data_IF_528430520939
#
_entry.id   IF_528430520939
#
_cell.length_a   1.000
_cell.length_b   1.000
_cell.length_c   1.000
_cell.angle_alpha   90.00
_cell.angle_beta   90.00
_cell.angle_gamma   90.00
#
_symmetry.space_group_name_H-M   'P 1'
#
loop_
_entity.id
_entity.type
_entity.pdbx_description
1 polymer ?
#
# COMPACT_ATOMS: atom_id res chain seq x y z
N UNK A 1 -22.06 18.04 39.98
CA UNK A 1 -22.60 17.20 39.12
C UNK A 1 -22.13 16.35 38.50
N UNK A 2 -22.42 15.08 38.58
CA UNK A 2 -21.36 14.29 38.06
C UNK A 2 -21.81 13.86 36.41
N UNK A 3 -20.35 14.19 35.83
CA UNK A 3 -20.38 14.43 34.23
C UNK A 3 -19.76 13.31 33.70
N UNK A 4 -18.50 12.38 34.67
CA UNK A 4 -17.78 11.57 34.63
C UNK A 4 -17.96 9.81 33.97
N UNK A 5 -19.66 9.48 34.31
CA UNK A 5 -19.44 8.16 34.23
C UNK A 5 -20.19 8.09 32.54
N UNK A 6 -21.14 9.47 32.21
CA UNK A 6 -22.12 9.27 31.61
C UNK A 6 -21.37 9.76 29.79
N UNK A 7 -20.14 10.85 30.21
CA UNK A 7 -18.98 11.03 29.25
C UNK A 7 -18.34 9.93 28.97
N UNK A 8 -17.80 8.98 29.99
CA UNK A 8 -16.98 8.20 29.46
C UNK A 8 -17.57 6.97 28.84
N UNK A 9 -19.04 6.59 29.23
CA UNK A 9 -19.63 5.31 28.51
C UNK A 9 -19.83 6.16 26.75
N UNK A 10 -20.55 7.28 26.76
CA UNK A 10 -20.45 7.76 25.74
C UNK A 10 -19.19 8.08 24.80
N UNK A 11 -18.14 8.23 25.36
CA UNK A 11 -16.91 8.90 24.64
C UNK A 11 -16.06 6.95 24.24
N UNK A 12 -16.17 5.79 25.28
CA UNK A 12 -16.06 4.60 25.05
C UNK A 12 -17.16 4.11 23.93
N UNK A 13 -18.37 4.33 23.51
CA UNK A 13 -19.29 3.92 23.00
C UNK A 13 -18.62 4.40 21.94
N UNK A 14 -18.94 5.75 21.34
CA UNK A 14 -17.89 6.35 20.38
C UNK A 14 -16.88 5.99 19.87
N UNK A 15 -15.80 5.44 20.39
CA UNK A 15 -14.44 4.98 20.38
C UNK A 15 -14.40 3.51 19.70
N UNK A 16 -15.72 2.37 20.08
CA UNK A 16 -15.78 1.23 19.67
C UNK A 16 -16.40 1.54 18.22
N UNK A 17 -17.43 2.19 18.43
CA UNK A 17 -18.40 2.41 16.80
C UNK A 17 -16.88 2.81 15.56
N UNK A 18 -16.63 3.77 16.11
CA UNK A 18 -15.22 4.19 15.40
C UNK A 18 -14.10 3.37 15.08
N UNK A 19 -13.75 2.30 16.21
CA UNK A 19 -12.78 0.82 15.36
C UNK A 19 -13.62 -0.11 14.94
N UNK A 20 -15.21 -0.28 15.20
CA UNK A 20 -16.05 -0.56 14.19
C UNK A 20 -15.83 -0.54 12.73
N UNK A 21 -15.85 0.64 12.23
CA UNK A 21 -16.03 1.46 10.69
C UNK A 21 -14.63 1.46 10.54
N UNK A 22 -13.18 1.33 11.32
CA UNK A 22 -12.13 0.88 10.96
C UNK A 22 -11.73 -0.39 10.10
N UNK A 23 -12.28 -1.14 11.20
CA UNK A 23 -11.88 -2.70 10.80
C UNK A 23 -12.97 -2.61 9.55
N UNK A 24 -14.39 -2.26 9.56
CA UNK A 24 -15.35 -2.67 8.27
C UNK A 24 -14.28 -2.19 6.80
N UNK A 25 -13.85 -0.64 7.25
CA UNK A 25 -12.99 -0.16 5.84
C UNK A 25 -11.88 -0.85 5.56
N UNK A 26 -11.18 -0.76 6.38
CA UNK A 26 -10.16 -1.86 5.93
C UNK A 26 -10.06 -3.77 5.28
N UNK A 27 -11.30 -4.32 6.18
CA UNK A 27 -11.69 -5.47 5.33
C UNK A 27 -12.08 -5.14 4.08
N UNK A 28 -13.27 -4.21 3.79
CA UNK A 28 -13.82 -3.90 2.57
C UNK A 28 -12.37 -3.39 1.24
N UNK A 29 -11.16 -2.63 1.94
CA UNK A 29 -9.73 -2.30 1.06
C UNK A 29 -9.18 -3.72 0.47
N UNK A 30 -9.41 -4.28 1.66
CA UNK A 30 -8.46 -5.52 1.60
C UNK A 30 -8.80 -6.95 0.51
N UNK A 31 -10.59 -6.76 0.55
CA UNK A 31 -11.07 -7.14 -0.72
C UNK A 31 -10.87 -6.72 -2.04
N UNK A 32 -11.24 -5.37 -2.17
CA UNK A 32 -11.18 -4.75 -3.38
C UNK A 32 -9.97 -4.66 -3.74
N UNK A 33 -8.36 -4.70 -3.22
CA UNK A 33 -7.03 -4.98 -3.61
C UNK A 33 -6.99 -6.57 -3.96
N UNK A 34 -7.60 -7.25 -3.41
CA UNK A 34 -7.91 -8.88 -3.59
C UNK A 34 -8.18 -8.94 -5.33
N UNK A 35 -9.41 -8.65 -5.29
CA UNK A 35 -10.47 -8.12 -6.67
C UNK A 35 -9.27 -7.35 -7.37
N UNK A 36 -8.80 -6.54 -7.44
CA UNK A 36 -7.59 -5.89 -8.28
C UNK A 36 -6.55 -6.92 -8.42
N UNK A 37 -6.10 -7.50 -7.90
CA UNK A 37 -5.09 -8.33 -7.99
C UNK A 37 -5.45 -9.72 -8.70
N UNK A 38 -6.50 -10.61 -8.45
CA UNK A 38 -7.09 -11.30 -9.03
C UNK A 38 -7.69 -11.29 -10.71
N UNK A 39 -8.00 -9.46 -10.21
CA UNK A 39 -8.31 -8.61 -12.09
C UNK A 39 -6.91 -8.77 -13.08
N UNK A 40 -6.18 -8.37 -12.43
CA UNK A 40 -4.79 -7.89 -12.99
C UNK A 40 -4.13 -9.71 -13.53
N UNK A 41 -4.37 -10.44 -12.71
CA UNK A 41 -3.72 -11.56 -13.26
C UNK A 41 -4.56 -12.44 -14.28
N UNK A 42 -5.40 -12.32 -14.24
CA UNK A 42 -6.61 -12.71 -14.87
C UNK A 42 -6.43 -12.04 -16.37
N UNK A 43 -6.70 -11.05 -16.53
CA UNK A 43 -6.20 -9.72 -17.35
C UNK A 43 -4.58 -10.01 -18.21
N UNK A 44 -3.92 -10.13 -17.64
CA UNK A 44 -2.31 -10.78 -17.90
C UNK A 44 -2.23 -11.81 -18.81
N UNK A 45 -2.64 -13.10 -18.12
CA UNK A 45 -3.02 -14.73 -18.45
C UNK A 45 -3.71 -14.64 -20.21
N UNK A 46 -5.08 -13.25 -19.98
CA UNK A 46 -5.54 -13.36 -21.00
C UNK A 46 -5.05 -12.44 -22.28
N UNK A 47 -4.37 -11.57 -22.15
CA UNK A 47 -3.44 -11.33 -23.29
C UNK A 47 -2.42 -12.11 -23.11
N UNK A 48 -1.89 -12.78 -22.53
CA UNK A 48 -0.81 -13.54 -23.10
C UNK A 48 -1.17 -14.86 -23.46
N UNK A 49 -1.98 -15.27 -23.52
CA UNK A 49 -2.74 -16.36 -24.49
C UNK A 49 -3.25 -15.84 -25.84
N UNK A 50 -3.70 -14.38 -25.96
CA UNK A 50 -4.01 -13.91 -27.36
C UNK A 50 -2.64 -13.61 -28.36
N UNK A 51 -1.89 -13.34 -27.11
CA UNK A 51 -0.50 -12.63 -28.20
C UNK A 51 0.48 -13.76 -28.18
N UNK A 52 0.54 -14.84 -27.40
CA UNK A 52 0.94 -16.11 -28.22
C UNK A 52 0.61 -16.78 -28.84
N UNK A 53 -0.85 -16.82 -29.55
CA UNK A 53 -1.67 -17.08 -30.59
C UNK A 53 -1.12 -16.61 -31.62
N UNK A 54 -0.95 -15.10 -31.40
CA UNK A 54 -0.70 -14.32 -32.70
C UNK A 54 0.34 -14.58 -33.34
N UNK A 55 1.53 -14.26 -31.94
CA UNK A 55 3.01 -14.51 -32.15
C UNK A 55 3.22 -16.45 -33.24
N UNK A 56 2.75 -17.28 -32.34
CA UNK A 56 3.02 -18.08 -33.06
C UNK A 56 2.30 -18.50 -34.45
N UNK A 57 1.12 -17.75 -34.62
CA UNK A 57 1.03 -17.40 -36.11
C UNK A 57 1.66 -16.58 -37.25
N UNK A 58 2.19 -15.55 -36.26
CA UNK A 58 3.11 -15.09 -37.32
C UNK A 58 4.92 -15.54 -37.20
N UNK A 59 5.37 -16.62 -35.96
CA UNK A 59 6.29 -17.35 -36.31
C UNK A 59 5.99 -18.59 -37.68
N UNK A 60 4.92 -19.15 -37.46
CA UNK A 60 4.28 -20.07 -38.79
C UNK A 60 4.20 -20.03 -39.84
N UNK A 61 4.19 -18.42 -40.01
CA UNK A 61 4.00 -17.52 -41.18
C UNK A 61 5.38 -16.73 -41.78
N UNK A 62 6.63 -17.31 -41.63
CA UNK A 62 7.97 -17.30 -41.07
C UNK A 62 8.12 -17.67 -42.62
N UNK A 63 9.06 -17.20 -43.86
CA UNK A 63 9.47 -17.51 -45.04
C UNK A 63 10.43 -17.88 -45.15
N UNK A 64 11.76 -17.83 -43.90
CA UNK A 64 12.68 -18.58 -44.17
C UNK A 64 12.99 -18.25 -42.72
N UNK A 65 14.40 -18.42 -42.69
CA UNK A 65 14.90 -19.23 -40.78
C UNK A 65 15.30 -17.23 -40.67
N UNK A 66 15.55 -16.36 -41.17
CA UNK A 66 16.41 -15.16 -41.18
C UNK A 66 14.61 -13.95 -40.61
N UNK A 67 13.91 -14.59 -41.15
CA UNK A 67 12.66 -13.75 -40.82
C UNK A 67 11.92 -14.59 -39.23
N UNK A 68 11.90 -15.69 -39.19
CA UNK A 68 11.97 -16.49 -38.23
C UNK A 68 12.49 -15.96 -36.72
N UNK A 69 14.41 -15.24 -36.98
CA UNK A 69 14.79 -15.17 -36.05
C UNK A 69 14.11 -13.25 -35.73
N UNK A 70 13.81 -12.98 -36.80
CA UNK A 70 13.66 -11.49 -36.86
C UNK A 70 12.72 -11.52 -35.87
N UNK A 71 11.24 -12.26 -36.07
CA UNK A 71 10.05 -12.22 -35.65
C UNK A 71 9.99 -12.72 -33.97
N UNK A 72 11.16 -13.64 -33.93
CA UNK A 72 11.05 -14.44 -32.64
C UNK A 72 11.95 -12.76 -31.33
N UNK A 73 13.12 -12.30 -32.06
CA UNK A 73 13.63 -11.10 -31.43
C UNK A 73 12.36 -9.71 -30.87
N UNK A 74 11.35 -9.89 -32.23
CA UNK A 74 10.57 -8.68 -32.13
C UNK A 74 9.57 -8.94 -31.07
N UNK A 75 9.54 -9.63 -30.36
CA UNK A 75 8.89 -9.78 -29.29
C UNK A 75 9.29 -9.32 -27.52
N UNK A 76 11.24 -9.50 -27.82
CA UNK A 76 11.58 -9.35 -26.70
C UNK A 76 11.47 -7.38 -25.97
N UNK A 77 11.13 -6.82 -26.69
CA UNK A 77 10.73 -5.31 -26.40
C UNK A 77 9.29 -5.55 -25.29
N UNK A 78 7.91 -5.53 -26.64
CA UNK A 78 6.67 -5.77 -25.88
C UNK A 78 6.59 -6.63 -24.63
N UNK A 79 7.70 -7.30 -24.50
CA UNK A 79 6.96 -8.64 -23.79
C UNK A 79 8.02 -8.06 -22.22
N UNK A 80 8.94 -6.84 -22.23
CA UNK A 80 9.22 -6.73 -20.99
C UNK A 80 8.30 -5.29 -20.74
N UNK A 81 7.91 -4.60 -21.43
CA UNK A 81 7.11 -3.04 -21.25
C UNK A 81 6.06 -4.22 -20.90
N UNK A 82 5.44 -5.19 -21.05
CA UNK A 82 4.04 -5.61 -19.90
C UNK A 82 4.58 -6.04 -18.98
N UNK A 83 6.27 -6.77 -18.47
CA UNK A 83 6.30 -7.26 -17.52
C UNK A 83 6.81 -5.67 -16.41
N UNK A 84 6.94 -4.98 -17.02
CA UNK A 84 7.47 -3.46 -16.16
C UNK A 84 5.84 -3.03 -15.56
N UNK A 85 4.86 -3.04 -16.66
CA UNK A 85 3.27 -2.74 -16.64
C UNK A 85 3.03 -3.12 -15.57
N UNK A 86 3.00 -4.66 -15.64
CA UNK A 86 2.45 -5.59 -14.33
C UNK A 86 2.91 -5.12 -12.84
N UNK A 87 4.41 -4.92 -13.05
CA UNK A 87 5.37 -4.77 -11.95
C UNK A 87 4.45 -3.21 -11.05
N UNK A 88 4.23 -2.53 -12.10
CA UNK A 88 3.58 -0.64 -11.73
C UNK A 88 1.80 -1.23 -11.67
N UNK A 89 1.23 -1.86 -12.01
CA UNK A 89 -0.12 -2.06 -11.89
C UNK A 89 0.15 -2.90 -10.44
N UNK A 90 0.63 -3.53 -9.88
CA UNK A 90 0.71 -4.57 -8.66
C UNK A 90 1.43 -3.40 -7.96
N UNK A 91 2.42 -2.69 -7.94
CA UNK A 91 3.09 -1.61 -6.98
C UNK A 91 1.58 -0.71 -7.06
N UNK A 92 0.89 -0.22 -7.42
CA UNK A 92 -0.07 0.44 -7.04
C UNK A 92 -1.23 -0.13 -6.52
N UNK A 93 -2.15 -1.36 -6.61
CA UNK A 93 -2.62 -1.92 -5.20
C UNK A 93 -2.39 -1.68 -4.08
N UNK A 94 -0.54 -2.33 -3.95
CA UNK A 94 -0.31 -2.63 -2.52
C UNK A 94 0.06 -1.16 -2.18
N UNK A 95 0.23 0.02 -3.13
CA UNK A 95 0.30 1.22 -2.33
C UNK A 95 -0.97 1.86 -2.03
N UNK A 96 -2.24 1.51 -2.70
CA UNK A 96 -3.31 2.22 -1.98
C UNK A 96 -4.26 1.32 -1.61
N UNK A 97 -3.73 0.20 -0.78
CA UNK A 97 -3.96 -0.80 -0.04
C UNK A 97 -3.10 0.42 1.16
N UNK A 98 -1.88 -0.06 1.67
CA UNK A 98 -0.97 1.03 2.77
C UNK A 98 -1.63 1.83 2.89
N UNK A 99 -2.07 3.36 2.13
CA UNK A 99 -2.49 4.20 2.08
C UNK A 99 -3.93 4.12 3.08
N UNK A 100 -4.84 3.80 2.29
CA UNK A 100 -6.16 3.46 3.58
C UNK A 100 -5.50 2.75 4.88
N UNK A 101 -5.10 2.00 4.71
CA UNK A 101 -4.80 1.40 6.47
C UNK A 101 -3.84 2.34 6.87
N UNK A 102 -2.87 3.02 6.07
CA UNK A 102 -2.34 4.32 7.17
C UNK A 102 -3.78 5.31 7.71
N UNK A 103 -4.40 5.83 6.43
CA UNK A 103 -5.75 6.71 7.05
C UNK A 103 -6.79 5.82 8.12
N UNK A 104 -6.78 4.50 7.93
CA UNK A 104 -7.85 4.60 9.45
C UNK A 104 -6.99 4.29 10.21
N UNK A 105 -5.50 3.94 10.27
CA UNK A 105 -4.99 4.48 11.76
C UNK A 105 -4.51 5.63 11.86
N UNK A 106 -4.61 6.34 11.53
CA UNK A 106 -4.04 7.94 11.39
C UNK A 106 -5.73 8.86 12.37
N UNK A 107 -6.29 8.51 11.65
CA UNK A 107 -8.30 8.91 11.53
C UNK A 107 -8.64 8.93 13.28
N UNK A 108 -7.93 7.30 13.75
CA UNK A 108 -8.65 6.81 15.28
C UNK A 108 -7.17 7.71 16.56
N UNK A 109 -6.17 7.57 16.31
CA UNK A 109 -5.15 7.41 16.71
C UNK A 109 -5.13 9.30 16.82
N UNK A 110 -5.40 10.16 16.27
CA UNK A 110 -5.10 11.44 16.56
C UNK A 110 -6.79 12.01 17.03
N UNK A 111 -7.22 11.78 16.93
CA UNK A 111 -8.60 12.15 17.67
C UNK A 111 -8.77 11.55 19.02
N UNK A 112 -8.72 10.21 19.16
CA UNK A 112 -7.79 9.50 20.23
C UNK A 112 -7.01 10.08 21.40
N UNK A 113 -6.24 10.24 21.10
CA UNK A 113 -5.09 11.01 21.77
C UNK A 113 -5.14 12.33 22.46
N UNK A 114 -5.77 13.37 21.22
CA UNK A 114 -5.89 14.47 21.51
C UNK A 114 -6.92 14.18 23.14
N UNK A 115 -8.25 13.88 22.43
CA UNK A 115 -9.16 13.41 23.63
C UNK A 115 -8.47 12.57 24.98
N UNK A 116 -8.07 12.03 24.92
CA UNK A 116 -7.40 10.97 25.69
C UNK A 116 -6.42 11.93 27.15
N UNK A 117 -5.34 12.70 25.58
CA UNK A 117 -4.35 13.59 26.85
C UNK A 117 -5.20 14.93 27.44
N UNK A 118 -6.00 15.63 26.50
CA UNK A 118 -7.46 16.18 27.38
C UNK A 118 -7.45 15.60 29.00
N UNK A 119 -8.77 14.38 28.75
CA UNK A 119 -8.94 13.46 30.09
C UNK A 119 -7.87 13.41 31.09
N UNK A 120 -6.87 13.35 30.83
CA UNK A 120 -5.88 12.71 31.72
C UNK A 120 -5.15 14.29 32.41
N UNK A 121 -4.98 15.22 31.30
CA UNK A 121 -5.01 16.71 32.14
C UNK A 121 -5.99 16.75 33.01
N UNK A 122 -7.35 16.93 32.82
CA UNK A 122 -8.29 17.37 33.91
C UNK A 122 -8.76 16.43 35.00
N UNK A 123 -8.57 14.60 34.59
CA UNK A 123 -8.13 14.07 35.95
C UNK A 123 -6.95 14.44 36.47
N UNK A 124 -5.99 14.90 35.88
CA UNK A 124 -4.88 15.33 36.65
C UNK A 124 -4.62 16.36 37.44
N UNK A 125 -5.63 17.46 37.15
CA UNK A 125 -5.72 18.66 37.77
C UNK A 125 -7.03 18.26 38.94
N UNK A 126 -7.49 17.38 38.97
CA UNK A 126 -8.34 16.75 39.90
C UNK A 126 -8.40 15.88 40.60
N UNK A 127 -7.50 15.29 40.62
CA UNK A 127 -6.57 13.68 41.20
C UNK A 127 -6.51 14.35 42.74
N UNK A 128 -6.48 13.01 43.42
CA UNK A 128 -6.16 12.86 44.92
C UNK A 128 -4.63 12.76 44.67
N UNK A 129 -4.28 13.55 45.92
CA UNK A 129 -3.05 12.99 45.99
C UNK A 129 -2.57 11.50 46.25
N UNK A 130 -1.29 11.35 45.41
CA UNK A 130 -0.82 9.74 45.44
C UNK A 130 -1.40 8.89 43.70
N UNK A 131 -1.49 9.67 43.27
CA UNK A 131 -2.44 9.59 42.17
C UNK A 131 -1.24 9.74 40.82
N UNK A 132 -0.04 9.88 40.87
CA UNK A 132 0.86 10.87 40.27
C UNK A 132 1.79 9.44 39.63
N UNK A 133 1.60 8.38 40.13
CA UNK A 133 2.16 7.46 39.41
C UNK A 133 1.30 6.47 37.87
N UNK A 134 -0.11 6.80 38.13
CA UNK A 134 -0.89 6.12 37.46
C UNK A 134 -1.01 7.06 36.12
N UNK A 135 -0.98 8.28 36.95
CA UNK A 135 -0.89 9.55 35.48
C UNK A 135 0.06 9.27 34.73
N UNK A 136 1.34 9.12 35.41
CA UNK A 136 2.90 9.07 34.50
C UNK A 136 2.56 7.74 33.69
N UNK A 137 1.89 6.79 34.23
CA UNK A 137 2.26 4.92 33.32
C UNK A 137 0.74 5.34 32.40
N UNK A 138 -0.05 6.41 32.57
CA UNK A 138 -0.81 6.55 31.39
C UNK A 138 -0.30 7.45 29.90
N UNK A 139 0.16 8.58 30.43
CA UNK A 139 0.86 9.07 29.78
C UNK A 139 2.15 8.71 29.04
N UNK A 140 2.73 7.51 29.41
CA UNK A 140 3.67 6.57 29.01
C UNK A 140 3.06 5.79 27.90
N UNK A 141 2.05 5.51 28.26
CA UNK A 141 1.23 4.17 27.06
C UNK A 141 0.57 5.43 25.70
N UNK A 142 0.47 5.91 26.55
CA UNK A 142 0.18 7.38 25.13
C UNK A 142 1.33 8.06 24.30
N UNK A 143 2.40 7.65 25.02
CA UNK A 143 3.99 8.42 24.11
C UNK A 143 4.00 7.30 23.10
N UNK A 144 4.02 5.94 24.09
CA UNK A 144 4.29 4.67 22.96
C UNK A 144 3.46 4.19 22.29
N UNK A 145 2.31 4.85 22.18
CA UNK A 145 1.01 4.14 20.94
C UNK A 145 1.40 5.10 19.70
N UNK A 146 1.75 6.43 19.87
CA UNK A 146 2.12 7.58 19.33
C UNK A 146 3.41 7.10 18.38
N UNK A 147 4.78 6.45 19.48
CA UNK A 147 5.95 6.11 18.57
C UNK A 147 6.02 5.11 17.78
N UNK A 148 4.78 4.32 18.26
CA UNK A 148 4.90 2.97 17.00
C UNK A 148 4.02 3.32 15.78
N UNK A 149 3.16 4.59 15.80
CA UNK A 149 2.35 4.84 14.81
C UNK A 149 3.60 5.33 13.66
N UNK A 150 4.79 6.59 14.28
CA UNK A 150 5.46 7.11 13.72
C UNK A 150 5.99 6.21 12.72
N UNK A 151 6.91 5.68 13.46
CA UNK A 151 7.27 3.84 13.47
C UNK A 151 7.02 3.29 11.89
N UNK A 152 5.48 2.86 12.33
CA UNK A 152 4.80 2.52 11.36
C UNK A 152 4.92 3.22 9.61
N UNK A 153 4.35 4.81 10.05
CA UNK A 153 4.06 5.52 9.31
C UNK A 153 5.26 5.63 8.45
N UNK A 154 6.51 5.66 9.45
CA UNK A 154 7.81 5.69 8.58
C UNK A 154 8.35 4.27 7.66
N UNK A 155 8.14 3.14 8.34
CA UNK A 155 8.84 2.10 7.82
C UNK A 155 8.24 1.48 6.57
N UNK A 156 6.98 1.87 6.31
CA UNK A 156 5.22 2.16 4.84
C UNK A 156 5.97 2.60 4.39
N UNK A 157 6.45 4.31 4.26
CA UNK A 157 6.49 5.19 3.71
C UNK A 157 8.35 4.68 2.81
N UNK A 158 8.92 4.32 3.57
CA UNK A 158 10.27 3.59 2.96
C UNK A 158 10.16 2.50 2.31
N UNK A 159 8.75 1.64 2.28
CA UNK A 159 8.90 0.21 1.56
C UNK A 159 8.51 0.98 0.06
N UNK A 160 7.13 1.66 0.67
CA UNK A 160 6.53 2.75 -1.20
C UNK A 160 7.88 2.83 -1.53
N UNK A 161 8.86 3.87 -1.11
CA UNK A 161 9.65 4.70 -1.78
C UNK A 161 10.87 3.39 -2.87
N UNK A 162 11.13 2.38 -2.03
CA UNK A 162 11.96 1.57 -2.22
C UNK A 162 11.52 0.93 -3.06
N UNK A 163 10.02 0.32 -3.17
CA UNK A 163 9.40 0.13 -4.75
C UNK A 163 9.59 0.93 -6.05
N UNK A 164 9.33 2.14 -5.49
CA UNK A 164 8.97 3.29 -6.48
C UNK A 164 10.64 3.20 -7.14
N UNK A 165 11.77 3.28 -5.76
CA UNK A 165 12.82 2.71 -6.80
C UNK A 165 13.23 2.28 -7.64
N UNK A 166 12.93 1.06 -7.19
CA UNK A 166 13.51 -0.30 -7.67
C UNK A 166 12.66 -0.04 -9.18
N UNK A 167 11.26 -0.17 -9.23
CA UNK A 167 10.80 -0.17 -10.53
C UNK A 167 11.36 1.10 -11.42
N UNK A 168 11.66 2.46 -11.32
CA UNK A 168 12.03 2.96 -12.11
C UNK A 168 13.62 2.96 -12.60
N UNK A 169 14.46 2.20 -11.84
CA UNK A 169 15.69 1.75 -11.94
C UNK A 169 15.46 0.61 -12.86
N UNK A 170 14.68 -0.21 -12.81
CA UNK A 170 14.20 -1.51 -13.73
C UNK A 170 13.45 -1.18 -15.33
N UNK A 171 13.16 0.17 -15.25
CA UNK A 171 12.36 0.71 -16.17
C UNK A 171 13.39 1.82 -16.58
N UNK A 172 14.69 1.86 -16.34
CA UNK A 172 15.78 2.90 -17.02
C UNK A 172 16.16 1.87 -17.79
N UNK A 173 16.92 0.23 -16.73
CA UNK A 173 17.67 -0.40 -17.38
C UNK A 173 17.01 -1.14 -18.57
N UNK A 174 15.55 -1.19 -18.44
CA UNK A 174 15.04 -1.37 -19.73
C UNK A 174 15.11 -0.70 -21.13
N UNK A 175 14.85 0.57 -20.81
CA UNK A 175 15.33 1.91 -21.80
C UNK A 175 16.64 2.19 -22.26
N UNK A 176 17.52 1.91 -21.49
CA UNK A 176 18.96 1.89 -21.89
C UNK A 176 19.02 0.59 -22.45
N UNK A 177 18.88 -0.81 -22.09
CA UNK A 177 19.31 -1.96 -23.31
C UNK A 177 18.63 -1.75 -24.49
N UNK A 178 17.22 -1.35 -24.82
CA UNK A 178 16.58 -0.71 -25.78
C UNK A 178 17.23 0.28 -26.69
N UNK A 179 18.07 1.35 -26.03
CA UNK A 179 18.52 2.01 -26.55
C UNK A 179 20.15 1.69 -27.47
N UNK A 180 20.33 0.63 -26.77
CA UNK A 180 21.60 -0.08 -26.76
C UNK A 180 21.64 -1.50 -28.10
N UNK A 181 20.30 -1.41 -27.99
CA UNK A 181 19.81 -2.48 -29.16
C UNK A 181 19.77 -1.41 -30.18
N UNK A 182 18.91 -0.15 -30.34
CA UNK A 182 19.15 0.35 -31.78
C UNK A 182 20.29 0.70 -32.09
N UNK A 183 21.00 1.25 -31.44
CA UNK A 183 22.32 2.11 -31.25
C UNK A 183 22.96 0.80 -32.01
N UNK A 184 23.08 -0.23 -32.27
CA UNK A 184 23.50 -1.32 -32.76
C UNK A 184 23.68 -1.90 -34.31
N UNK A 185 22.46 -0.83 -34.24
CA UNK A 185 21.53 -1.25 -35.70
C UNK A 185 22.13 -0.22 -36.41
N UNK A 186 22.59 1.03 -36.66
CA UNK A 186 23.39 1.76 -37.28
C UNK A 186 24.59 1.97 -37.55
#
# INVERSE_FOLDING_TARGET
MYTTPEQFIAASKNSMEAQFAAITALNQKALEGLEQFVSLNVNAAKATFEESTSAAKQLLSAKDPQEFLTLSTAQAKPNAEKALAYGRHLASITTATQQEFTKAVESHIAETNAKVISLIDEVTKNAPAGSEQAVTALKTVVGNINAGYEQLSKTSKQAVATLEETLANASKQFTQAAEKATSKKK
#
